data_IF_888217790408
#
_entry.id   IF_888217790408
#
_cell.length_a   1.000
_cell.length_b   1.000
_cell.length_c   1.000
_cell.angle_alpha   90.00
_cell.angle_beta   90.00
_cell.angle_gamma   90.00
#
_symmetry.space_group_name_H-M   'P 1'
#
loop_
_entity.id
_entity.type
_entity.pdbx_description
1 polymer ?
#
# COMPACT_ATOMS: atom_id res chain seq x y z
N UNK A 1 -40.33 17.84 14.18
CA UNK A 1 -39.73 18.02 15.66
C UNK A 1 -38.42 16.73 15.07
N UNK A 2 -36.93 17.64 15.43
CA UNK A 2 -35.61 16.82 15.83
C UNK A 2 -35.56 16.00 15.18
N UNK A 3 -34.38 16.51 13.70
CA UNK A 3 -33.22 17.01 14.06
C UNK A 3 -32.50 16.30 15.00
N UNK A 4 -31.45 15.36 14.53
CA UNK A 4 -30.63 14.53 15.70
C UNK A 4 -29.97 13.16 15.34
N UNK A 5 -28.64 13.91 14.59
CA UNK A 5 -27.13 13.71 14.53
C UNK A 5 -26.95 12.28 14.54
N UNK A 6 -25.99 12.05 13.27
CA UNK A 6 -24.70 10.86 13.62
C UNK A 6 -23.65 12.19 12.12
N UNK A 7 -23.27 13.10 13.01
CA UNK A 7 -22.15 13.68 11.97
C UNK A 7 -21.43 12.71 11.46
N UNK A 8 -20.77 12.58 10.39
CA UNK A 8 -20.03 11.67 9.90
C UNK A 8 -17.93 12.31 9.67
N UNK A 9 -18.38 13.08 10.39
CA UNK A 9 -16.72 13.98 10.31
C UNK A 9 -16.42 13.34 11.12
N UNK A 10 -16.15 12.24 12.12
CA UNK A 10 -15.42 11.88 12.94
C UNK A 10 -14.63 10.31 11.55
N UNK A 11 -15.23 10.01 11.19
CA UNK A 11 -14.32 9.26 9.74
C UNK A 11 -13.93 9.12 8.88
N UNK A 12 -14.03 10.57 8.46
CA UNK A 12 -13.87 11.32 7.36
C UNK A 12 -11.88 11.44 7.31
N UNK A 13 -11.31 11.75 8.03
CA UNK A 13 -9.65 11.55 8.53
C UNK A 13 -9.14 9.88 8.75
N UNK A 14 -9.90 8.88 9.19
CA UNK A 14 -9.58 7.64 9.32
C UNK A 14 -9.27 7.27 8.10
N UNK A 15 -9.95 7.30 7.01
CA UNK A 15 -9.94 6.02 5.97
C UNK A 15 -9.04 6.86 4.33
N UNK A 16 -8.19 8.00 5.00
CA UNK A 16 -7.10 8.48 4.25
C UNK A 16 -6.39 7.50 4.13
N UNK A 17 -5.28 6.31 3.63
CA UNK A 17 -4.82 5.39 3.25
C UNK A 17 -3.30 5.29 3.48
N UNK A 18 -2.96 6.87 2.38
CA UNK A 18 -1.41 7.52 2.59
C UNK A 18 -0.99 7.99 3.92
N UNK A 19 -2.40 8.42 5.47
CA UNK A 19 -1.65 8.80 6.32
C UNK A 19 -0.97 7.43 7.22
N UNK A 20 -1.78 6.25 6.55
CA UNK A 20 -0.62 4.76 7.31
C UNK A 20 0.39 4.34 6.86
N UNK A 21 0.19 4.96 5.16
CA UNK A 21 1.34 4.30 4.27
C UNK A 21 2.68 5.36 4.87
N UNK A 22 2.48 6.55 4.17
CA UNK A 22 3.83 7.80 4.14
C UNK A 22 3.96 7.77 6.39
N UNK A 23 4.91 8.00 6.40
CA UNK A 23 5.27 7.60 7.47
C UNK A 23 5.65 8.78 8.63
N UNK A 24 6.46 9.99 8.34
CA UNK A 24 6.59 11.08 8.54
C UNK A 24 5.20 12.20 8.50
N UNK A 25 4.87 12.35 9.32
CA UNK A 25 3.65 13.16 9.43
C UNK A 25 3.93 14.47 8.75
N UNK A 26 2.95 15.84 8.57
CA UNK A 26 2.79 17.43 8.30
C UNK A 26 4.08 17.64 9.82
N UNK A 27 4.21 17.79 10.80
CA UNK A 27 5.32 18.45 11.61
C UNK A 27 7.09 17.58 11.14
N UNK A 28 6.86 16.31 11.14
CA UNK A 28 8.07 15.60 11.39
C UNK A 28 8.74 16.00 9.61
N UNK A 29 7.51 16.44 8.75
CA UNK A 29 7.69 16.86 7.06
C UNK A 29 8.44 17.93 7.29
N UNK A 30 7.71 19.37 8.21
CA UNK A 30 8.71 20.54 8.48
C UNK A 30 10.36 20.51 8.87
N UNK A 31 9.88 19.53 9.91
CA UNK A 31 11.22 19.08 10.78
C UNK A 31 12.54 19.49 9.55
N UNK A 32 12.50 17.98 8.94
CA UNK A 32 13.39 17.29 8.07
C UNK A 32 13.36 18.20 6.58
N UNK A 33 12.54 19.34 6.32
CA UNK A 33 12.80 20.26 5.11
C UNK A 33 13.63 21.45 5.86
N UNK A 34 13.26 21.89 6.98
CA UNK A 34 14.02 22.84 7.71
C UNK A 34 15.34 22.14 7.71
N UNK A 35 15.93 21.06 8.24
CA UNK A 35 17.55 20.42 8.51
C UNK A 35 17.70 20.25 7.31
N UNK A 36 17.48 20.45 5.75
CA UNK A 36 18.27 20.37 4.47
C UNK A 36 17.70 22.05 4.58
N UNK A 37 17.10 23.03 4.62
CA UNK A 37 17.47 24.16 4.33
C UNK A 37 16.27 24.38 3.01
N UNK A 38 14.60 23.73 2.90
CA UNK A 38 14.25 24.00 2.06
C UNK A 38 12.60 24.30 2.77
N UNK A 39 11.81 25.48 2.17
CA UNK A 39 10.65 25.86 2.73
C UNK A 39 9.05 25.04 2.38
N UNK A 40 9.21 23.96 1.40
CA UNK A 40 8.53 23.29 1.22
C UNK A 40 8.72 22.19 0.21
N UNK A 41 7.89 20.93 -0.04
CA UNK A 41 8.22 19.61 -0.53
C UNK A 41 8.22 20.24 -2.06
N UNK A 42 7.43 21.22 -2.51
CA UNK A 42 7.20 21.60 -4.12
C UNK A 42 8.79 22.21 -4.58
N UNK A 43 9.37 22.71 -3.98
CA UNK A 43 11.01 23.51 -3.35
C UNK A 43 11.75 22.32 -3.29
N UNK A 44 11.54 21.27 -2.75
CA UNK A 44 12.31 20.01 -3.03
C UNK A 44 12.64 19.48 -4.49
N UNK A 45 11.53 19.29 -4.94
CA UNK A 45 11.05 18.92 -6.15
C UNK A 45 11.46 19.61 -6.83
N UNK A 46 11.24 20.57 -7.27
CA UNK A 46 11.49 21.90 -8.46
C UNK A 46 13.70 21.43 -8.24
N UNK A 47 13.77 21.40 -7.47
CA UNK A 47 15.54 21.38 -7.04
C UNK A 47 16.05 20.40 -7.91
N UNK A 48 15.40 19.52 -7.48
CA UNK A 48 15.43 17.72 -7.58
C UNK A 48 15.87 17.44 -9.27
N UNK A 49 14.39 17.17 -9.53
CA UNK A 49 13.90 17.17 -10.66
C UNK A 49 13.79 17.84 -12.24
N UNK A 50 14.77 17.65 -12.49
CA UNK A 50 14.53 19.04 -14.08
C UNK A 50 13.10 19.28 -14.59
N UNK A 51 12.82 20.48 -14.72
CA UNK A 51 11.28 20.37 -15.29
C UNK A 51 11.18 19.75 -16.67
N UNK A 52 12.45 19.77 -17.42
CA UNK A 52 11.90 19.17 -19.19
C UNK A 52 11.49 18.38 -19.18
N UNK A 53 11.55 17.20 -17.81
CA UNK A 53 11.12 15.28 -17.83
C UNK A 53 10.25 15.29 -16.60
N UNK A 54 9.63 16.48 -15.82
CA UNK A 54 8.67 16.52 -15.05
C UNK A 54 7.01 16.82 -15.11
N UNK A 55 6.16 15.72 -15.35
CA UNK A 55 4.70 15.92 -15.39
C UNK A 55 4.61 17.27 -15.58
N UNK A 56 3.25 18.04 -16.05
CA UNK A 56 2.80 19.31 -16.04
C UNK A 56 1.63 19.56 -15.75
N UNK A 57 0.95 17.87 -15.70
CA UNK A 57 0.00 17.85 -15.54
C UNK A 57 -0.83 16.74 -14.28
N UNK A 58 -1.37 16.72 -13.46
CA UNK A 58 -1.61 15.42 -12.87
C UNK A 58 -1.96 14.30 -13.11
N UNK A 59 -1.42 13.27 -12.63
CA UNK A 59 -1.57 11.46 -13.19
C UNK A 59 -3.58 11.95 -13.48
N UNK A 60 -3.78 11.30 -14.55
CA UNK A 60 -4.88 10.81 -14.92
C UNK A 60 -5.52 9.26 -14.38
N UNK A 61 -5.44 9.19 -13.08
CA UNK A 61 -6.21 8.43 -12.32
C UNK A 61 -7.30 8.69 -11.23
N UNK A 62 -8.37 7.49 -11.20
CA UNK A 62 -9.79 7.87 -10.07
C UNK A 62 -9.14 7.84 -8.88
N UNK A 63 -9.65 8.99 -8.11
CA UNK A 63 -9.59 9.47 -6.72
C UNK A 63 -8.70 8.11 -5.88
N UNK A 64 -8.42 8.33 -5.13
CA UNK A 64 -8.35 7.19 -3.88
C UNK A 64 -9.34 6.82 -3.35
N UNK A 65 -9.89 5.93 -2.83
CA UNK A 65 -10.27 5.29 -1.69
C UNK A 65 -9.92 4.63 -0.61
N UNK A 66 -10.79 4.93 0.38
CA UNK A 66 -10.46 3.82 1.87
C UNK A 66 -10.33 2.93 1.52
N UNK A 67 -9.17 2.20 2.36
CA UNK A 67 -8.81 0.89 2.84
C UNK A 67 -10.07 -0.25 2.38
N UNK A 68 -10.94 -0.03 3.32
CA UNK A 68 -12.52 -0.93 3.74
C UNK A 68 -12.88 -0.56 2.00
N UNK A 69 -13.17 0.41 1.42
CA UNK A 69 -13.85 0.50 0.37
C UNK A 69 -12.81 -0.24 -0.51
N UNK A 70 -11.64 -0.12 -0.94
CA UNK A 70 -10.95 -1.25 -1.71
C UNK A 70 -10.80 -2.59 -1.48
N UNK A 71 -10.88 -2.91 -0.63
CA UNK A 71 -11.12 -4.20 -0.74
C UNK A 71 -12.18 -4.84 -1.21
N UNK A 72 -13.77 -4.11 -0.50
CA UNK A 72 -15.11 -4.41 -0.85
C UNK A 72 -14.83 -4.30 -2.61
N UNK A 73 -14.56 -3.10 -3.26
CA UNK A 73 -14.64 -3.38 -4.69
C UNK A 73 -13.44 -4.54 -4.89
N UNK A 74 -12.42 -4.71 -4.85
CA UNK A 74 -11.46 -5.73 -5.30
C UNK A 74 -12.33 -7.35 -5.15
N UNK A 75 -13.26 -7.41 -4.04
CA UNK A 75 -14.13 -8.52 -3.59
C UNK A 75 -15.11 -8.36 -4.72
N UNK A 76 -15.22 -7.84 -4.90
CA UNK A 76 -16.62 -7.25 -5.96
C UNK A 76 -16.34 -7.96 -7.46
N UNK A 77 -15.12 -7.12 -7.60
CA UNK A 77 -14.21 -7.58 -9.53
C UNK A 77 -14.06 -8.81 -9.31
N UNK A 78 -13.64 -9.91 -8.39
CA UNK A 78 -13.36 -10.99 -8.06
C UNK A 78 -14.75 -12.13 -8.16
N UNK A 79 -15.84 -11.70 -8.01
CA UNK A 79 -16.79 -12.57 -7.70
C UNK A 79 -17.13 -13.45 -8.74
N UNK A 80 -16.97 -12.98 -10.38
CA UNK A 80 -17.54 -13.40 -11.11
C UNK A 80 -16.32 -14.47 -11.78
N UNK A 81 -15.63 -14.66 -11.03
CA UNK A 81 -14.49 -15.54 -11.34
C UNK A 81 -14.90 -16.81 -11.38
N UNK A 82 -14.78 -17.95 -12.47
CA UNK A 82 -15.03 -19.06 -12.01
C UNK A 82 -14.08 -19.88 -12.27
N UNK A 83 -13.83 -20.71 -10.91
CA UNK A 83 -12.93 -21.52 -10.36
C UNK A 83 -13.31 -23.29 -10.74
N UNK A 84 -12.90 -23.52 -11.59
CA UNK A 84 -12.91 -25.20 -12.19
C UNK A 84 -11.61 -25.96 -11.97
N UNK A 85 -12.14 -27.38 -11.68
CA UNK A 85 -10.59 -28.14 -11.90
C UNK A 85 -10.31 -27.89 -13.24
N UNK A 86 -9.21 -27.52 -13.49
CA UNK A 86 -8.34 -27.11 -14.81
C UNK A 86 -7.19 -28.46 -14.87
N UNK A 87 -7.51 -29.12 -15.94
CA UNK A 87 -6.78 -30.31 -16.25
C UNK A 87 -5.70 -29.83 -17.41
N UNK A 88 -5.40 -28.67 -17.75
CA UNK A 88 -4.92 -28.23 -18.88
C UNK A 88 -3.58 -28.45 -19.27
N UNK A 89 -2.59 -28.41 -18.00
CA UNK A 89 -1.04 -28.63 -17.81
C UNK A 89 -0.31 -27.83 -18.01
N UNK A 90 0.68 -27.93 -19.07
CA UNK A 90 1.91 -27.02 -19.14
C UNK A 90 2.74 -26.19 -18.52
N UNK A 91 2.65 -26.91 -17.66
CA UNK A 91 3.61 -26.37 -16.33
C UNK A 91 3.36 -25.40 -14.77
N UNK A 92 1.41 -25.99 -15.17
CA UNK A 92 0.55 -25.50 -14.02
C UNK A 92 0.15 -26.26 -13.65
N UNK A 93 -0.02 -26.72 -12.45
CA UNK A 93 -0.86 -28.00 -11.71
C UNK A 93 -1.33 -27.46 -10.26
N UNK A 94 -2.94 -27.72 -10.50
CA UNK A 94 -3.50 -27.14 -9.14
C UNK A 94 -2.47 -28.50 -7.96
N UNK A 95 -2.45 -27.41 -6.79
CA UNK A 95 -2.42 -28.60 -5.42
C UNK A 95 -2.93 -27.63 -3.73
N UNK A 96 -3.09 -28.94 -3.20
CA UNK A 96 -3.55 -28.22 -1.69
C UNK A 96 -2.09 -27.61 -1.35
N UNK A 97 -2.29 -26.23 -0.92
CA UNK A 97 -1.14 -25.70 0.22
C UNK A 97 -1.59 -25.96 1.54
N UNK A 98 -0.39 -26.36 2.21
CA UNK A 98 -1.13 -27.03 3.59
C UNK A 98 -1.58 -25.65 4.11
N UNK A 99 -2.27 -25.42 5.59
CA UNK A 99 -2.84 -24.10 5.38
C UNK A 99 -1.68 -23.66 6.58
N UNK A 100 -0.88 -24.34 7.35
CA UNK A 100 -0.06 -24.37 8.35
C UNK A 100 1.41 -23.19 7.86
N UNK A 101 1.27 -23.72 6.67
CA UNK A 101 2.36 -22.66 5.44
C UNK A 101 1.41 -21.52 4.73
N UNK A 102 0.27 -21.32 4.22
CA UNK A 102 -0.20 -20.23 3.85
C UNK A 102 -0.17 -19.61 5.13
N UNK A 103 -0.75 -19.88 6.42
CA UNK A 103 -0.81 -18.58 7.30
C UNK A 103 0.25 -18.32 8.24
N UNK A 104 1.33 -18.93 7.91
CA UNK A 104 2.18 -18.51 9.18
C UNK A 104 3.84 -18.17 8.13
N UNK A 105 3.48 -18.74 6.94
CA UNK A 105 4.91 -18.07 6.14
C UNK A 105 4.77 -17.01 4.87
N UNK A 106 3.47 -17.40 4.15
CA UNK A 106 3.14 -16.49 2.74
C UNK A 106 1.96 -15.45 3.54
N UNK A 107 1.47 -15.34 4.11
CA UNK A 107 0.89 -14.29 5.07
C UNK A 107 1.15 -14.06 6.23
N UNK A 108 2.39 -14.20 6.71
CA UNK A 108 2.84 -13.56 7.81
C UNK A 108 4.66 -12.51 7.03
N UNK A 109 4.36 -11.74 7.47
CA UNK A 109 5.05 -10.44 7.57
C UNK A 109 6.74 -10.45 7.81
N UNK A 110 6.94 -11.53 8.85
CA UNK A 110 8.22 -11.93 9.64
C UNK A 110 9.19 -12.70 8.40
N UNK A 111 7.94 -13.03 7.29
CA UNK A 111 9.18 -13.92 5.77
C UNK A 111 8.49 -13.32 4.76
N UNK A 112 8.14 -12.48 4.77
CA UNK A 112 7.72 -11.62 3.30
C UNK A 112 8.45 -10.41 2.78
N UNK A 113 8.71 -9.58 4.52
CA UNK A 113 9.02 -8.08 4.03
C UNK A 113 10.35 -8.20 4.16
N UNK A 114 11.35 -8.68 4.52
CA UNK A 114 12.38 -9.09 3.72
C UNK A 114 13.21 -9.27 2.75
N UNK A 115 14.07 -8.77 2.32
CA UNK A 115 14.65 -9.04 0.47
C UNK A 115 16.29 -10.10 1.33
N UNK A 116 16.77 -9.73 -0.01
CA UNK A 116 17.83 -10.49 -0.48
C UNK A 116 18.99 -10.88 0.96
N UNK A 117 19.00 -11.58 1.19
CA UNK A 117 20.30 -12.12 2.45
C UNK A 117 21.39 -11.80 2.81
N UNK A 118 21.57 -10.29 2.50
CA UNK A 118 22.64 -9.73 2.25
C UNK A 118 24.21 -9.44 3.86
N UNK A 119 22.78 -9.50 4.40
CA UNK A 119 23.30 -9.76 6.26
C UNK A 119 23.21 -11.07 6.75
N UNK A 120 24.17 -11.79 6.28
CA UNK A 120 23.64 -13.74 7.46
C UNK A 120 23.45 -13.72 8.62
N UNK A 121 24.54 -12.77 9.33
CA UNK A 121 24.41 -12.87 10.95
C UNK A 121 22.94 -12.90 11.46
N UNK A 122 21.85 -11.80 10.51
CA UNK A 122 20.53 -11.44 10.93
C UNK A 122 19.47 -11.90 9.91
N UNK A 123 19.70 -13.25 8.88
CA UNK A 123 19.06 -13.82 7.56
C UNK A 123 18.82 -15.49 7.84
N UNK A 124 20.00 -15.99 8.86
CA UNK A 124 19.96 -17.28 8.77
C UNK A 124 18.50 -18.23 8.68
N UNK A 125 17.31 -17.44 9.34
CA UNK A 125 16.26 -18.12 9.31
C UNK A 125 15.87 -18.60 7.79
N UNK A 126 16.56 -17.17 6.65
CA UNK A 126 15.45 -17.75 5.07
C UNK A 126 17.04 -18.05 4.37
N UNK A 127 18.80 -17.84 4.91
CA UNK A 127 19.65 -18.55 4.06
C UNK A 127 19.63 -20.09 3.79
#
# INVERSE_FOLDING_TARGET
MTAGISDNRLTANADHFENRHIGPNAGETREMLAAIGVPSMETLISKTVPASIRLDRPLAIPDGIGEQAALSELRSRLYGVTRTRALIGQGYHGTLVPPVILRNLLENPGWYTSYTPYQPEISQGRL
#
